data_IF_751017183741
#
_entry.id   IF_751017183741
#
_cell.length_a   1.000
_cell.length_b   1.000
_cell.length_c   1.000
_cell.angle_alpha   90.00
_cell.angle_beta   90.00
_cell.angle_gamma   90.00
#
_symmetry.space_group_name_H-M   'P 1'
#
loop_
_entity.id
_entity.type
_entity.pdbx_description
1 polymer ?
#
# COMPACT_ATOMS: atom_id res chain seq x y z
N UNK A 1 32.88 44.59 45.65
CA UNK A 1 31.39 43.99 45.60
C UNK A 1 31.70 42.25 46.02
N UNK A 2 30.17 42.29 47.32
CA UNK A 2 30.14 41.27 47.77
C UNK A 2 30.54 40.29 46.94
N UNK A 3 30.97 38.98 46.91
CA UNK A 3 30.30 37.91 45.87
C UNK A 3 28.78 37.67 46.35
N UNK A 4 28.48 37.40 45.01
CA UNK A 4 26.60 37.01 44.97
C UNK A 4 26.85 35.74 46.04
N UNK A 5 26.40 35.68 46.04
CA UNK A 5 26.11 33.85 47.48
C UNK A 5 25.36 33.15 46.22
N UNK A 6 26.03 32.39 45.88
CA UNK A 6 25.93 31.35 45.06
C UNK A 6 25.11 30.34 45.72
N UNK A 7 23.26 30.76 45.27
CA UNK A 7 21.91 29.93 45.92
C UNK A 7 22.26 28.56 45.33
N UNK A 8 21.90 27.20 46.34
CA UNK A 8 22.26 26.09 46.04
C UNK A 8 20.92 25.82 44.40
N UNK A 9 21.33 25.82 43.42
CA UNK A 9 20.89 25.23 42.72
C UNK A 9 20.40 23.94 42.53
N UNK A 10 18.83 23.30 42.78
CA UNK A 10 18.54 22.50 43.11
C UNK A 10 17.95 21.63 41.85
N UNK A 11 17.61 20.24 41.76
CA UNK A 11 17.49 19.20 41.28
C UNK A 11 16.09 18.61 42.04
N UNK A 12 14.87 18.90 40.87
CA UNK A 12 13.60 18.45 41.50
C UNK A 12 13.19 17.02 40.29
N UNK A 13 13.21 15.89 41.07
CA UNK A 13 12.88 14.81 40.10
C UNK A 13 11.99 14.51 39.78
N UNK A 14 10.72 15.44 39.33
CA UNK A 14 9.22 14.77 38.76
C UNK A 14 9.57 15.75 37.28
N UNK A 15 9.04 15.37 36.39
CA UNK A 15 9.25 15.28 35.08
C UNK A 15 8.11 16.87 34.57
N UNK A 16 8.78 17.65 33.88
CA UNK A 16 8.30 18.35 34.03
C UNK A 16 7.88 19.13 32.21
N UNK A 17 6.35 18.88 31.83
CA UNK A 17 5.69 19.16 30.66
C UNK A 17 5.67 20.87 30.01
N UNK A 18 5.58 21.08 29.04
CA UNK A 18 4.81 22.37 28.42
C UNK A 18 3.47 22.14 27.91
N UNK A 19 2.75 22.96 28.30
CA UNK A 19 1.31 23.21 27.69
C UNK A 19 1.45 24.83 27.38
N UNK A 20 0.63 25.17 26.45
CA UNK A 20 0.01 26.60 26.09
C UNK A 20 -1.10 26.82 26.47
N UNK A 21 -1.35 28.00 26.95
CA UNK A 21 -2.49 28.67 27.60
C UNK A 21 -3.29 29.82 26.75
N UNK A 22 -4.57 29.44 26.55
CA UNK A 22 -5.24 30.72 25.77
C UNK A 22 -6.50 31.07 27.07
N UNK A 23 -6.26 32.00 27.31
CA UNK A 23 -7.08 33.09 28.28
C UNK A 23 -7.57 34.54 27.31
N UNK A 24 -8.95 34.86 27.92
CA UNK A 24 -9.07 36.35 27.38
C UNK A 24 -8.62 37.14 28.42
N UNK A 25 -7.86 37.91 27.47
CA UNK A 25 -6.93 38.93 28.41
C UNK A 25 -8.09 40.68 28.72
N UNK A 26 -8.72 41.15 27.32
CA UNK A 26 -9.63 42.00 27.56
C UNK A 26 -11.06 41.89 26.38
N UNK A 27 -11.82 42.46 26.18
CA UNK A 27 -12.74 42.60 25.31
C UNK A 27 -12.30 42.55 23.80
N UNK A 28 -10.57 43.07 23.80
CA UNK A 28 -10.25 42.94 22.26
C UNK A 28 -9.17 41.84 21.66
N UNK A 29 -8.62 41.46 22.92
CA UNK A 29 -7.74 39.84 22.55
C UNK A 29 -7.98 39.24 23.88
N UNK A 30 -7.44 37.95 23.10
CA UNK A 30 -7.05 36.99 23.59
C UNK A 30 -5.61 36.84 23.71
N UNK A 31 -4.92 36.05 24.67
CA UNK A 31 -3.32 36.16 25.50
C UNK A 31 -3.09 34.71 25.30
N UNK A 32 -2.29 34.35 24.26
CA UNK A 32 -1.59 32.48 24.57
C UNK A 32 -0.32 32.92 25.48
N UNK A 33 0.26 32.16 26.20
CA UNK A 33 1.19 31.79 27.15
C UNK A 33 1.68 30.25 27.08
N UNK A 34 3.18 30.09 27.36
CA UNK A 34 3.10 28.95 27.71
C UNK A 34 3.42 28.97 29.76
N UNK A 35 3.14 27.73 29.80
CA UNK A 35 2.77 27.34 31.09
C UNK A 35 3.76 25.70 31.56
N UNK A 36 4.34 26.04 32.29
CA UNK A 36 5.11 24.25 32.81
C UNK A 36 4.49 23.50 34.07
N UNK A 37 4.40 22.74 33.70
CA UNK A 37 3.71 21.74 34.83
C UNK A 37 4.26 20.48 35.07
N UNK A 38 4.62 19.81 36.65
CA UNK A 38 4.78 19.15 36.90
C UNK A 38 3.85 17.62 36.87
N UNK A 39 2.03 18.03 36.68
CA UNK A 39 1.22 17.38 36.80
C UNK A 39 0.91 17.03 38.62
N UNK A 40 1.57 16.86 39.45
CA UNK A 40 0.94 17.54 40.76
C UNK A 40 0.87 18.31 41.22
N UNK A 41 0.99 19.55 41.41
CA UNK A 41 0.84 20.90 42.39
C UNK A 41 2.17 22.25 41.57
N UNK A 42 2.93 21.64 41.06
CA UNK A 42 4.36 22.50 40.60
C UNK A 42 3.07 23.40 39.18
N UNK A 43 3.12 24.40 39.50
CA UNK A 43 3.20 25.37 37.78
C UNK A 43 4.26 26.49 38.06
N UNK A 44 4.59 26.55 36.14
CA UNK A 44 6.35 27.54 36.07
C UNK A 44 5.43 28.35 34.98
N UNK A 45 5.90 29.89 34.66
CA UNK A 45 5.05 30.51 33.67
C UNK A 45 6.67 30.72 33.32
N UNK A 46 6.55 31.02 31.73
CA UNK A 46 7.80 31.81 31.01
C UNK A 46 8.68 32.69 31.68
N UNK A 47 8.63 33.46 32.95
CA UNK A 47 9.59 34.65 32.70
C UNK A 47 10.45 33.83 34.36
N UNK A 48 10.38 32.55 34.81
CA UNK A 48 10.87 32.13 35.20
C UNK A 48 11.99 30.52 34.43
N UNK A 49 11.69 30.47 33.04
CA UNK A 49 12.01 29.10 32.14
C UNK A 49 13.07 30.00 31.92
N UNK A 50 14.80 29.39 32.53
CA UNK A 50 15.87 29.40 31.75
C UNK A 50 16.32 28.95 30.22
N UNK A 51 15.65 28.24 29.81
CA UNK A 51 15.64 27.02 28.86
C UNK A 51 15.93 25.82 28.78
N UNK A 52 15.75 24.62 27.94
CA UNK A 52 16.44 23.29 27.67
C UNK A 52 17.94 22.88 27.31
N UNK A 53 18.82 21.85 27.95
CA UNK A 53 19.78 20.85 27.40
C UNK A 53 19.58 19.87 27.85
N UNK A 54 19.52 19.07 26.89
CA UNK A 54 19.63 17.45 26.74
C UNK A 54 18.16 17.11 27.06
N UNK A 55 18.09 15.86 28.03
CA UNK A 55 16.28 15.85 28.58
C UNK A 55 15.81 16.58 30.12
N UNK A 56 16.78 18.03 30.44
CA UNK A 56 16.32 18.47 31.54
C UNK A 56 15.90 19.92 30.76
N UNK A 57 14.74 20.41 31.66
CA UNK A 57 14.58 22.01 31.60
C UNK A 57 15.41 22.45 32.79
N UNK A 58 15.79 23.87 32.66
CA UNK A 58 16.04 25.20 33.48
C UNK A 58 15.14 26.07 34.13
N UNK A 59 14.59 26.33 35.36
CA UNK A 59 14.01 27.24 35.80
C UNK A 59 15.20 28.13 36.76
N UNK A 60 14.79 29.52 37.34
CA UNK A 60 15.35 29.96 37.82
C UNK A 60 15.89 29.46 38.97
N UNK A 61 15.11 28.76 39.68
CA UNK A 61 15.51 28.19 40.87
C UNK A 61 15.53 26.28 41.05
N UNK A 62 15.13 25.99 39.88
CA UNK A 62 15.71 24.51 39.99
C UNK A 62 16.20 23.77 38.59
N UNK A 63 16.72 22.43 38.35
CA UNK A 63 16.58 21.89 36.75
C UNK A 63 15.61 20.89 37.31
N UNK A 64 15.09 20.43 36.13
CA UNK A 64 14.31 18.85 36.49
C UNK A 64 14.09 18.15 34.79
N UNK A 65 14.04 16.80 34.70
CA UNK A 65 13.66 16.30 33.40
C UNK A 65 13.01 17.07 33.20
N UNK A 66 12.51 17.20 31.81
CA UNK A 66 11.52 17.69 30.88
C UNK A 66 11.50 17.10 29.54
N UNK A 67 9.85 16.95 29.45
CA UNK A 67 9.29 16.54 28.10
C UNK A 67 8.47 17.96 27.43
N UNK A 68 9.03 18.43 26.34
CA UNK A 68 9.11 19.79 25.65
C UNK A 68 9.19 19.79 24.57
N UNK A 69 9.37 18.47 23.89
CA UNK A 69 9.84 18.38 22.27
C UNK A 69 8.86 19.00 21.69
N UNK A 70 7.55 18.81 21.61
CA UNK A 70 6.34 19.56 20.84
C UNK A 70 6.13 20.65 21.12
N UNK A 71 7.09 21.75 22.22
CA UNK A 71 6.82 22.92 22.49
C UNK A 71 7.56 23.66 22.10
N UNK A 72 9.04 23.27 21.73
CA UNK A 72 10.68 24.01 21.48
C UNK A 72 10.26 25.31 20.36
N UNK A 73 9.63 25.02 19.09
CA UNK A 73 9.91 26.05 18.41
C UNK A 73 8.62 27.20 19.30
N UNK A 74 7.96 27.18 20.12
CA UNK A 74 6.60 27.77 20.64
C UNK A 74 7.44 28.61 21.91
N UNK A 75 8.68 28.24 22.85
CA UNK A 75 9.38 28.50 23.31
C UNK A 75 10.67 29.59 23.03
N UNK A 76 10.73 29.31 21.55
CA UNK A 76 11.53 30.31 21.04
C UNK A 76 10.78 31.17 20.54
N UNK A 77 9.67 31.50 20.58
CA UNK A 77 8.74 32.35 20.09
C UNK A 77 8.21 33.32 20.91
N UNK A 78 7.87 32.73 22.07
CA UNK A 78 7.93 33.41 23.15
C UNK A 78 8.82 34.27 23.75
N UNK A 79 10.38 33.39 23.87
CA UNK A 79 11.35 34.17 24.60
C UNK A 79 11.63 35.42 23.79
N UNK A 80 11.78 35.74 22.19
CA UNK A 80 11.89 36.71 21.70
C UNK A 80 10.75 37.64 21.52
N UNK A 81 8.94 37.15 21.62
CA UNK A 81 8.48 38.15 21.66
C UNK A 81 7.22 38.51 22.98
N UNK A 82 7.40 37.46 23.88
CA UNK A 82 6.53 37.33 25.10
C UNK A 82 5.20 36.98 24.35
N UNK A 83 4.11 37.01 25.33
CA UNK A 83 3.16 36.58 25.48
C UNK A 83 2.24 36.89 23.92
N UNK A 84 1.36 36.17 23.30
CA UNK A 84 1.05 36.32 21.73
C UNK A 84 -0.10 36.84 22.22
N UNK A 85 -0.42 38.03 21.75
CA UNK A 85 -2.12 38.52 21.58
C UNK A 85 -2.61 38.34 20.49
N UNK A 86 -3.74 37.67 20.31
CA UNK A 86 -4.81 37.48 19.39
C UNK A 86 -6.00 37.98 19.29
N UNK A 87 -5.82 39.01 18.60
CA UNK A 87 -7.40 39.49 18.28
C UNK A 87 -8.81 38.52 18.76
N UNK A 88 -10.32 39.19 19.54
CA UNK A 88 -11.27 38.33 19.61
C UNK A 88 -11.56 37.75 18.11
N UNK A 89 -11.61 38.60 17.11
CA UNK A 89 -11.95 38.17 15.87
C UNK A 89 -11.51 36.69 15.25
N UNK A 90 -10.53 36.75 15.36
CA UNK A 90 -9.20 35.82 15.05
C UNK A 90 -9.39 34.45 15.54
N UNK A 91 -9.53 34.69 16.86
CA UNK A 91 -9.43 33.36 17.97
C UNK A 91 -9.56 31.92 17.24
N UNK A 92 -10.48 31.73 16.09
CA UNK A 92 -10.89 30.33 16.03
C UNK A 92 -10.01 30.20 14.82
N UNK A 93 -9.55 31.70 13.86
CA UNK A 93 -8.64 31.24 12.57
C UNK A 93 -7.54 30.65 13.62
N UNK A 94 -7.14 31.29 14.78
CA UNK A 94 -5.82 30.49 15.28
C UNK A 94 -5.79 29.22 15.60
N UNK A 95 -7.18 28.90 16.20
CA UNK A 95 -7.49 27.60 16.75
C UNK A 95 -7.20 26.40 15.75
N UNK A 96 -7.93 26.94 14.42
CA UNK A 96 -7.84 25.92 13.25
C UNK A 96 -5.89 26.06 12.58
N UNK A 97 -5.57 26.40 12.58
CA UNK A 97 -4.00 27.06 12.39
C UNK A 97 -3.31 25.86 13.43
N UNK A 98 -3.50 26.09 14.48
CA UNK A 98 -2.79 25.38 15.75
C UNK A 98 -3.17 23.96 15.55
N UNK A 99 -4.66 23.18 15.61
CA UNK A 99 -4.82 21.86 15.32
C UNK A 99 -4.71 21.17 14.33
N UNK A 100 -4.04 22.09 13.24
CA UNK A 100 -3.41 21.51 11.93
C UNK A 100 -2.02 20.90 12.21
N UNK A 101 -1.12 21.49 12.67
CA UNK A 101 0.17 21.20 13.43
C UNK A 101 0.67 20.11 14.66
N UNK A 102 1.48 19.50 14.67
CA UNK A 102 2.20 18.87 15.83
C UNK A 102 1.98 20.13 16.73
N UNK A 103 1.47 20.46 17.82
CA UNK A 103 1.85 21.41 18.69
C UNK A 103 2.07 21.27 20.29
N UNK A 104 2.30 21.26 21.36
CA UNK A 104 2.01 21.42 22.43
C UNK A 104 0.49 21.43 23.10
N UNK A 105 0.33 20.67 24.33
CA UNK A 105 -0.95 20.82 24.50
C UNK A 105 -1.80 22.39 24.66
N UNK A 106 -3.04 22.66 24.16
CA UNK A 106 -3.05 23.49 24.75
C UNK A 106 -4.76 23.87 25.19
N UNK A 107 -4.85 24.28 26.67
CA UNK A 107 -5.83 24.98 27.34
C UNK A 107 -7.02 26.13 26.62
N UNK A 108 -7.87 25.76 26.53
CA UNK A 108 -8.75 26.88 26.05
C UNK A 108 -9.49 27.63 27.07
N UNK A 109 -10.21 29.13 26.86
CA UNK A 109 -10.84 29.35 27.52
C UNK A 109 -12.49 28.89 27.42
N UNK A 110 -13.44 29.06 28.36
CA UNK A 110 -14.75 28.33 28.56
C UNK A 110 -15.64 28.40 27.37
N UNK A 111 -15.51 29.46 26.55
CA UNK A 111 -15.66 30.09 25.12
C UNK A 111 -15.28 29.25 24.47
N UNK A 112 -14.34 28.14 24.09
CA UNK A 112 -13.55 27.11 23.04
C UNK A 112 -14.07 26.04 23.85
N UNK A 113 -14.79 25.96 25.04
CA UNK A 113 -14.86 24.17 24.77
C UNK A 113 -15.45 23.31 24.36
N UNK A 114 -14.92 22.34 24.39
CA UNK A 114 -15.49 20.78 23.36
C UNK A 114 -16.20 20.36 23.86
N UNK A 115 -17.59 19.57 23.12
CA UNK A 115 -17.65 19.19 23.30
C UNK A 115 -17.51 17.31 23.34
N UNK A 116 -16.67 16.63 24.03
CA UNK A 116 -15.78 15.20 23.81
C UNK A 116 -17.00 14.56 23.09
N UNK A 117 -16.38 14.24 22.16
CA UNK A 117 -17.09 12.92 21.33
C UNK A 117 -16.52 11.84 22.10
N UNK A 118 -17.04 10.38 21.52
CA UNK A 118 -16.64 8.84 21.61
C UNK A 118 -16.16 9.11 20.63
N UNK A 119 -15.05 8.52 20.17
CA UNK A 119 -14.72 7.83 18.73
C UNK A 119 -15.10 6.51 18.88
N UNK A 120 -16.00 6.58 17.64
CA UNK A 120 -15.59 5.10 16.88
C UNK A 120 -14.38 4.47 16.77
N UNK A 121 -14.58 2.91 17.00
CA UNK A 121 -13.26 2.33 16.54
C UNK A 121 -13.00 2.48 15.34
N UNK A 122 -11.60 3.14 14.76
CA UNK A 122 -11.36 3.05 13.53
C UNK A 122 -11.21 1.98 12.78
N UNK A 123 -10.98 2.01 11.62
CA UNK A 123 -10.50 1.12 10.51
C UNK A 123 -9.98 2.15 9.69
N UNK A 124 -9.07 0.87 9.05
CA UNK A 124 -7.98 1.35 8.13
C UNK A 124 -8.55 1.67 7.12
N UNK A 125 -7.86 2.57 6.47
CA UNK A 125 -7.28 2.50 5.04
C UNK A 125 -6.19 2.14 4.20
N UNK A 126 -5.89 1.71 3.62
CA UNK A 126 -4.37 1.28 3.33
C UNK A 126 -4.05 1.94 1.38
N UNK A 127 -3.63 2.94 1.47
CA UNK A 127 -2.95 3.54 0.06
C UNK A 127 -1.68 3.12 -0.15
N UNK A 128 -1.30 2.98 -1.70
CA UNK A 128 -0.74 2.52 -2.75
C UNK A 128 0.19 3.25 -3.49
N UNK A 129 1.03 3.77 -3.26
CA UNK A 129 1.66 4.50 -3.96
C UNK A 129 2.80 4.14 -4.98
N UNK A 130 3.44 4.49 -6.31
CA UNK A 130 4.96 4.39 -6.43
C UNK A 130 5.80 5.37 -5.72
N UNK A 131 6.66 4.83 -5.77
CA UNK A 131 7.79 5.77 -5.03
C UNK A 131 8.86 6.23 -5.87
N UNK A 132 8.89 7.33 -6.26
CA UNK A 132 10.04 7.56 -7.47
C UNK A 132 10.34 6.67 -8.45
N UNK A 133 11.78 6.36 -8.29
CA UNK A 133 12.21 5.27 -8.86
C UNK A 133 12.23 4.02 -8.55
N UNK A 134 11.94 4.13 -7.08
CA UNK A 134 11.75 2.37 -6.57
C UNK A 134 11.50 1.05 -7.50
N UNK A 135 11.77 0.29 -6.98
CA UNK A 135 10.90 -0.91 -7.27
C UNK A 135 9.86 -1.48 -6.37
N UNK A 136 9.92 -0.84 -5.46
CA UNK A 136 8.98 -0.78 -4.15
C UNK A 136 7.97 -0.29 -4.18
N UNK A 137 6.82 -0.49 -3.99
CA UNK A 137 5.55 0.15 -3.43
C UNK A 137 5.61 0.38 -2.27
N UNK A 138 5.22 1.62 -2.10
CA UNK A 138 4.51 2.67 -0.70
C UNK A 138 3.67 2.29 -0.05
N UNK A 139 3.24 1.81 0.91
CA UNK A 139 2.05 1.89 1.66
C UNK A 139 2.07 2.76 2.72
N UNK A 140 0.98 3.84 2.60
CA UNK A 140 0.77 3.93 3.98
C UNK A 140 -1.13 3.98 4.35
N UNK A 141 -1.07 4.06 5.72
CA UNK A 141 -2.33 3.87 6.61
C UNK A 141 -2.97 5.49 6.57
N UNK A 142 -4.45 5.64 6.09
CA UNK A 142 -5.15 6.07 7.23
C UNK A 142 -6.38 5.43 8.04
N UNK A 143 -6.56 6.44 9.05
CA UNK A 143 -7.45 5.78 9.64
C UNK A 143 -8.91 6.35 9.74
N UNK A 144 -9.31 5.70 9.55
CA UNK A 144 -11.11 6.39 9.32
C UNK A 144 -12.18 6.23 10.71
N UNK A 145 -12.62 7.35 11.05
CA UNK A 145 -13.55 7.64 12.46
C UNK A 145 -14.40 8.34 11.89
N UNK A 146 -15.90 7.21 12.02
CA UNK A 146 -16.57 7.73 10.81
C UNK A 146 -16.48 8.20 9.74
N UNK A 147 -17.05 9.35 9.23
CA UNK A 147 -16.77 10.76 8.11
C UNK A 147 -15.61 10.91 7.73
N UNK A 148 -14.86 10.44 8.65
CA UNK A 148 -13.01 11.75 8.50
C UNK A 148 -11.94 10.89 8.54
N UNK A 149 -11.48 10.96 7.89
CA UNK A 149 -9.87 10.39 7.83
C UNK A 149 -8.37 10.86 8.08
N UNK A 150 -7.72 10.44 8.77
CA UNK A 150 -6.58 10.91 9.67
C UNK A 150 -5.15 10.11 8.98
N UNK A 151 -4.27 11.00 8.63
CA UNK A 151 -3.26 10.36 7.93
C UNK A 151 -2.48 9.78 8.95
N UNK A 152 -1.53 8.12 8.88
CA UNK A 152 -1.01 7.81 9.99
C UNK A 152 -0.07 8.65 10.95
N UNK A 153 0.91 9.75 9.95
CA UNK A 153 1.51 10.80 10.27
C UNK A 153 0.46 11.51 11.02
N UNK A 154 -0.31 11.72 11.39
CA UNK A 154 -0.87 12.87 11.79
C UNK A 154 -0.39 12.53 13.67
N UNK A 155 0.23 14.52 14.20
CA UNK A 155 0.88 14.24 15.37
C UNK A 155 -0.10 14.16 16.18
N UNK A 156 -1.74 15.38 16.29
CA UNK A 156 -2.22 15.42 17.15
C UNK A 156 -3.11 14.21 17.80
N UNK A 157 -3.11 13.83 18.61
CA UNK A 157 -4.05 12.50 18.99
C UNK A 157 -6.06 13.25 19.13
N UNK A 158 -5.82 14.69 18.78
CA UNK A 158 -7.28 14.76 19.20
C UNK A 158 -7.71 15.24 17.59
N UNK A 159 -8.77 14.80 16.91
CA UNK A 159 -10.02 15.56 16.15
C UNK A 159 -10.48 16.44 16.56
N UNK A 160 -10.05 18.17 15.62
CA UNK A 160 -11.14 18.80 16.66
C UNK A 160 -11.76 19.65 15.30
N UNK A 161 -13.02 19.86 15.59
CA UNK A 161 -14.10 20.86 14.84
C UNK A 161 -14.66 21.45 15.27
N UNK A 162 -13.75 23.04 15.19
CA UNK A 162 -14.72 23.74 15.83
C UNK A 162 -15.78 24.97 15.38
N UNK A 163 -16.21 24.71 13.99
CA UNK A 163 -17.44 24.83 13.57
C UNK A 163 -18.58 24.40 14.61
N UNK A 164 -18.83 22.80 14.54
CA UNK A 164 -19.44 22.32 15.72
C UNK A 164 -19.32 22.31 17.19
N UNK A 165 -17.85 23.12 17.86
CA UNK A 165 -17.48 22.43 19.08
C UNK A 165 -17.34 21.38 19.75
N UNK A 166 -16.75 20.67 18.81
CA UNK A 166 -16.81 19.31 19.05
C UNK A 166 -15.30 18.63 19.03
N UNK A 167 -14.66 17.62 19.98
CA UNK A 167 -13.29 17.31 19.90
C UNK A 167 -13.72 15.27 20.31
N UNK A 168 -12.98 15.25 19.45
CA UNK A 168 -12.85 13.36 19.35
C UNK A 168 -11.20 12.90 19.55
N UNK A 169 -11.24 12.49 20.92
CA UNK A 169 -9.84 11.52 20.79
C UNK A 169 -9.71 10.15 19.97
N UNK A 170 -8.73 9.96 19.36
CA UNK A 170 -7.65 9.37 18.49
C UNK A 170 -8.20 7.88 19.82
N UNK A 171 -8.10 7.03 19.06
CA UNK A 171 -7.48 5.70 19.88
C UNK A 171 -6.49 5.14 19.36
N UNK A 172 -5.62 5.78 20.06
CA UNK A 172 -3.75 5.79 19.20
C UNK A 172 -3.66 4.67 19.43
N UNK A 173 -4.28 2.91 20.47
CA UNK A 173 -3.57 2.23 20.71
C UNK A 173 -4.12 0.74 19.77
N UNK A 174 -5.65 1.33 19.13
CA UNK A 174 -5.90 0.66 18.00
C UNK A 174 -5.36 1.05 16.80
N UNK A 175 -5.03 2.57 15.98
CA UNK A 175 -4.33 2.36 15.31
C UNK A 175 -3.01 2.22 15.24
N UNK A 176 -2.12 1.81 16.84
CA UNK A 176 -1.17 0.88 16.57
C UNK A 176 -1.17 -0.31 15.89
N UNK A 177 -2.05 -1.17 16.41
CA UNK A 177 -2.62 -2.45 16.29
C UNK A 177 -2.47 -2.75 14.70
N UNK A 178 -3.31 -1.59 13.98
CA UNK A 178 -3.60 -1.80 12.84
C UNK A 178 -2.32 -1.02 12.19
N UNK A 179 -1.06 -0.54 12.43
CA UNK A 179 0.18 -0.63 11.89
C UNK A 179 0.86 -1.46 11.77
N UNK A 180 0.92 -2.48 12.71
CA UNK A 180 1.42 -3.85 13.57
C UNK A 180 0.86 -4.54 12.48
N UNK A 181 -0.04 -4.96 12.65
CA UNK A 181 -0.96 -5.84 11.61
C UNK A 181 -0.70 -5.74 10.16
N UNK A 182 -0.33 -4.31 9.64
CA UNK A 182 0.33 -3.99 8.15
C UNK A 182 1.56 -4.66 8.21
N UNK A 183 2.91 -3.89 9.18
CA UNK A 183 4.01 -5.04 9.36
C UNK A 183 3.64 -6.21 9.06
N UNK A 184 3.01 -6.92 9.87
CA UNK A 184 2.93 -8.54 9.24
C UNK A 184 2.38 -8.92 8.02
N UNK A 185 1.18 -8.38 7.60
CA UNK A 185 1.48 -8.73 5.97
C UNK A 185 2.13 -8.15 5.49
N UNK A 186 2.82 -7.14 5.47
CA UNK A 186 3.84 -6.96 4.16
C UNK A 186 5.74 -8.14 4.88
N UNK A 187 5.32 -8.17 6.13
CA UNK A 187 6.73 -9.03 5.97
C UNK A 187 7.66 -8.56 6.97
N UNK A 188 7.56 -7.61 7.75
CA UNK A 188 8.42 -6.65 8.79
C UNK A 188 8.67 -5.19 8.10
N UNK A 189 7.87 -5.00 6.80
CA UNK A 189 7.96 -2.98 6.21
C UNK A 189 6.88 -2.49 6.03
N UNK A 190 6.41 -1.95 7.21
CA UNK A 190 5.19 -0.91 6.58
C UNK A 190 4.91 -0.17 5.82
N UNK A 191 6.14 0.15 5.21
CA UNK A 191 6.30 1.25 4.47
C UNK A 191 6.74 0.83 2.79
N UNK A 192 7.49 -0.15 3.07
CA UNK A 192 7.62 -1.09 1.65
C UNK A 192 7.25 -2.24 1.15
N UNK A 193 6.34 -2.44 -0.17
CA UNK A 193 6.32 -3.37 -0.34
C UNK A 193 6.25 -4.09 -1.54
N UNK A 194 7.17 -5.30 -1.47
CA UNK A 194 7.14 -5.95 -2.83
C UNK A 194 6.30 -5.86 -3.75
N UNK A 195 6.08 -5.73 -4.66
CA UNK A 195 5.14 -5.31 -6.17
C UNK A 195 4.92 -6.83 -6.21
N UNK A 196 5.55 -8.10 -6.20
CA UNK A 196 5.19 -9.73 -6.09
C UNK A 196 4.29 -10.08 -4.55
N UNK A 197 4.35 -9.51 -3.56
CA UNK A 197 3.70 -9.31 -2.65
C UNK A 197 2.36 -8.74 -2.30
N UNK A 198 2.25 -7.59 -3.10
CA UNK A 198 1.08 -6.82 -3.33
C UNK A 198 -0.58 -7.80 -3.42
N UNK A 199 -0.12 -8.60 -4.23
CA UNK A 199 -1.52 -9.28 -3.92
C UNK A 199 -1.90 -9.93 -2.66
N UNK A 200 -1.12 -10.73 -1.95
CA UNK A 200 -1.34 -11.41 -1.03
C UNK A 200 -1.12 -10.25 0.34
N UNK A 201 -0.57 -8.86 0.12
CA UNK A 201 -1.10 -7.65 1.37
C UNK A 201 -2.73 -7.41 0.95
N UNK A 202 -3.05 -7.30 -0.21
CA UNK A 202 -4.35 -6.35 -0.60
C UNK A 202 -5.51 -7.70 0.11
N UNK A 203 -5.51 -8.92 -0.69
CA UNK A 203 -6.02 -10.05 -0.32
C UNK A 203 -6.51 -9.77 1.69
N UNK A 204 -5.17 -9.86 2.00
CA UNK A 204 -5.25 -10.06 3.64
C UNK A 204 -6.02 -8.53 4.17
N UNK A 205 -5.32 -7.15 3.60
CA UNK A 205 -6.43 -6.19 4.40
C UNK A 205 -7.93 -6.04 3.75
N UNK A 206 -8.32 -6.55 2.76
CA UNK A 206 -9.42 -6.71 2.30
C UNK A 206 -10.20 -7.67 2.78
N UNK A 207 -9.74 -8.86 3.28
CA UNK A 207 -10.46 -9.50 4.51
C UNK A 207 -10.70 -9.19 5.67
N UNK A 208 -9.56 -8.32 6.49
CA UNK A 208 -9.33 -7.44 7.21
C UNK A 208 -10.49 -6.50 7.45
N UNK A 209 -11.36 -6.58 6.27
CA UNK A 209 -12.35 -5.29 6.28
C UNK A 209 -11.32 -4.00 5.79
N UNK A 210 -10.58 -3.92 5.67
CA UNK A 210 -9.63 -2.28 5.12
C UNK A 210 -10.26 -2.05 3.86
N UNK A 211 -10.26 -0.51 3.37
CA UNK A 211 -9.94 0.16 2.35
C UNK A 211 -9.01 -0.04 2.05
N UNK A 212 -8.77 -0.41 0.16
CA UNK A 212 -7.55 -0.29 -0.63
C UNK A 212 -7.57 0.61 -1.95
N UNK A 213 -7.04 1.70 -1.66
CA UNK A 213 -6.73 2.65 -2.47
C UNK A 213 -5.13 2.54 -3.52
N UNK A 214 -5.03 2.23 -4.55
CA UNK A 214 -3.78 2.29 -5.35
C UNK A 214 -4.09 3.47 -6.61
N UNK A 215 -2.86 4.31 -6.39
CA UNK A 215 -3.51 5.69 -7.84
C UNK A 215 -4.52 6.44 -7.45
N UNK A 216 -5.03 6.52 -6.43
CA UNK A 216 -6.37 7.11 -5.65
C UNK A 216 -7.41 6.62 -6.79
N UNK A 217 -7.42 5.26 -7.02
CA UNK A 217 -8.56 4.27 -7.50
C UNK A 217 -9.06 3.08 -6.51
N UNK A 218 -9.99 2.91 -6.27
CA UNK A 218 -10.46 1.66 -5.37
C UNK A 218 -9.94 0.40 -5.82
N UNK A 219 -9.10 -0.60 -5.11
CA UNK A 219 -8.73 -1.56 -5.51
C UNK A 219 -9.72 -3.04 -5.16
N UNK A 220 -9.42 -4.19 -6.15
CA UNK A 220 -10.54 -5.09 -6.03
C UNK A 220 -9.50 -6.52 -5.89
N UNK A 221 -10.01 -7.31 -4.91
CA UNK A 221 -9.58 -8.48 -5.04
C UNK A 221 -9.99 -9.66 -6.75
N UNK A 222 -8.87 -10.48 -6.67
CA UNK A 222 -8.74 -11.50 -7.77
C UNK A 222 -10.03 -12.55 -7.58
N UNK A 223 -10.99 -12.58 -8.17
CA UNK A 223 -11.97 -13.93 -7.43
C UNK A 223 -11.89 -15.18 -8.55
N UNK A 224 -12.35 -15.16 -9.48
CA UNK A 224 -11.80 -16.05 -11.03
C UNK A 224 -11.78 -16.10 -11.68
N UNK A 225 -10.69 -17.49 -12.55
CA UNK A 225 -10.38 -17.28 -13.64
C UNK A 225 -10.61 -18.72 -14.62
N UNK A 226 -11.10 -18.40 -15.68
CA UNK A 226 -11.20 -19.51 -16.70
C UNK A 226 -10.77 -18.81 -18.05
N UNK A 227 -9.76 -19.42 -18.53
CA UNK A 227 -9.98 -19.39 -20.02
C UNK A 227 -10.46 -20.31 -20.81
N UNK A 228 -10.89 -19.56 -21.96
CA UNK A 228 -11.77 -20.53 -22.96
C UNK A 228 -11.82 -20.28 -24.66
N UNK A 229 -11.01 -21.10 -25.50
CA UNK A 229 -10.52 -20.97 -26.74
C UNK A 229 -11.94 -21.32 -27.80
N UNK A 230 -12.44 -20.81 -28.43
CA UNK A 230 -13.27 -20.98 -29.68
C UNK A 230 -12.61 -20.50 -30.94
N UNK A 231 -13.03 -21.53 -31.86
CA UNK A 231 -12.85 -21.85 -33.32
C UNK A 231 -13.76 -20.31 -33.99
N UNK A 232 -12.92 -19.41 -34.36
CA UNK A 232 -13.61 -18.39 -35.25
C UNK A 232 -13.02 -18.51 -37.04
N UNK A 233 -13.74 -19.37 -37.71
CA UNK A 233 -13.68 -19.72 -39.07
C UNK A 233 -12.74 -21.09 -39.52
N UNK A 234 -11.92 -20.70 -40.11
CA UNK A 234 -11.74 -21.73 -40.52
C UNK A 234 -9.87 -22.40 -39.76
N UNK A 235 -9.19 -20.81 -39.84
CA UNK A 235 -7.73 -21.31 -39.05
C UNK A 235 -7.64 -20.56 -38.05
N UNK A 236 -8.41 -19.61 -37.49
CA UNK A 236 -8.52 -18.75 -36.47
C UNK A 236 -9.74 -19.16 -35.14
N UNK A 237 -8.32 -18.85 -34.26
CA UNK A 237 -9.05 -19.50 -32.79
C UNK A 237 -9.45 -18.06 -31.80
N UNK A 238 -10.55 -17.44 -31.50
CA UNK A 238 -10.87 -16.06 -30.23
C UNK A 238 -10.69 -16.93 -29.13
N UNK A 239 -9.59 -16.40 -28.32
CA UNK A 239 -9.42 -16.89 -26.90
C UNK A 239 -9.76 -15.98 -26.07
N UNK A 240 -10.75 -15.97 -25.22
CA UNK A 240 -11.22 -15.61 -23.86
C UNK A 240 -11.15 -15.40 -22.52
N UNK A 241 -11.05 -14.81 -21.57
CA UNK A 241 -10.82 -15.29 -20.15
C UNK A 241 -12.22 -14.68 -19.54
N UNK A 242 -12.48 -15.55 -18.96
CA UNK A 242 -13.63 -14.63 -17.50
C UNK A 242 -12.94 -14.22 -16.21
N UNK A 243 -13.10 -13.09 -16.14
CA UNK A 243 -11.97 -12.81 -15.04
C UNK A 243 -12.83 -12.16 -14.11
N UNK A 244 -12.61 -12.38 -13.09
CA UNK A 244 -14.12 -11.83 -11.80
C UNK A 244 -13.30 -11.41 -10.73
N UNK A 245 -13.72 -10.24 -10.51
CA UNK A 245 -13.07 -9.54 -9.33
C UNK A 245 -14.22 -8.66 -8.38
N UNK A 246 -13.57 -8.45 -7.23
CA UNK A 246 -14.83 -7.71 -6.47
C UNK A 246 -15.47 -6.89 -7.15
N UNK A 247 -16.99 -6.67 -7.29
CA UNK A 247 -17.67 -5.63 -7.91
C UNK A 247 -17.58 -5.54 -9.22
N UNK A 248 -16.40 -5.87 -9.89
CA UNK A 248 -16.42 -5.83 -11.52
C UNK A 248 -15.40 -7.08 -12.42
N UNK A 249 -15.42 -7.10 -13.47
CA UNK A 249 -14.74 -7.64 -14.56
C UNK A 249 -13.55 -7.20 -15.28
N UNK A 250 -12.89 -7.89 -15.34
CA UNK A 250 -11.51 -7.20 -16.41
C UNK A 250 -11.85 -8.46 -18.12
N UNK A 251 -11.09 -7.62 -18.59
CA UNK A 251 -10.77 -8.20 -20.02
C UNK A 251 -9.58 -8.49 -20.27
N UNK A 252 -9.29 -9.31 -21.21
CA UNK A 252 -8.21 -10.52 -21.34
C UNK A 252 -7.29 -9.69 -22.06
N UNK A 253 -7.59 -8.43 -22.88
CA UNK A 253 -6.60 -8.30 -23.63
C UNK A 253 -5.80 -6.66 -22.73
N UNK A 254 -6.62 -6.10 -21.72
CA UNK A 254 -5.92 -5.14 -21.01
C UNK A 254 -5.27 -6.02 -20.01
N UNK A 255 -5.63 -7.55 -19.33
CA UNK A 255 -4.42 -8.02 -19.00
C UNK A 255 -3.23 -8.43 -19.28
N UNK A 256 -3.63 -8.70 -20.42
CA UNK A 256 -2.31 -9.11 -21.18
C UNK A 256 -1.42 -7.79 -21.64
N UNK A 257 -1.94 -6.73 -21.67
CA UNK A 257 -0.86 -5.45 -21.97
C UNK A 257 -0.74 -5.20 -20.75
N UNK A 258 -1.17 -4.96 -19.37
CA UNK A 258 -0.45 -5.02 -18.04
C UNK A 258 0.24 -6.27 -17.76
N UNK A 259 -0.06 -6.87 -17.97
CA UNK A 259 0.84 -8.29 -17.63
C UNK A 259 2.20 -7.57 -18.29
N UNK A 260 2.37 -7.57 -19.64
CA UNK A 260 3.63 -6.94 -20.15
C UNK A 260 4.17 -5.68 -19.53
N UNK A 261 3.93 -5.04 -19.17
CA UNK A 261 4.04 -3.57 -19.05
C UNK A 261 4.75 -3.59 -17.48
N UNK A 262 4.62 -5.49 -16.70
CA UNK A 262 4.70 -5.37 -15.85
C UNK A 262 4.19 -4.99 -14.62
N UNK A 263 2.54 -4.53 -14.90
CA UNK A 263 1.99 -3.63 -14.04
C UNK A 263 1.21 -5.26 -12.89
N UNK A 264 0.95 -4.75 -11.80
CA UNK A 264 0.48 -5.82 -10.43
C UNK A 264 -0.78 -5.22 -10.37
N UNK A 265 -1.45 -4.83 -11.40
CA UNK A 265 -2.87 -3.78 -11.86
C UNK A 265 -3.30 -3.71 -12.94
N UNK A 266 -5.02 -4.24 -12.91
CA UNK A 266 -5.34 -3.96 -14.64
C UNK A 266 -6.71 -3.12 -14.48
N UNK A 267 -6.81 -1.97 -15.09
CA UNK A 267 -8.05 -1.15 -14.94
C UNK A 267 -9.43 -2.09 -14.86
N UNK A 268 -10.17 -1.67 -14.33
CA UNK A 268 -11.75 -2.84 -14.60
C UNK A 268 -12.28 -1.68 -15.18
N UNK A 269 -13.79 -1.70 -15.88
CA UNK A 269 -15.28 -1.31 -16.88
C UNK A 269 -15.17 -0.08 -15.64
N UNK A 270 -15.58 -0.45 -14.47
CA UNK A 270 -16.30 0.67 -13.29
C UNK A 270 -14.75 1.87 -13.30
N UNK A 271 -13.81 1.49 -13.41
CA UNK A 271 -12.87 2.42 -13.49
C UNK A 271 -11.58 2.30 -12.36
N UNK A 272 -12.14 1.14 -11.10
CA UNK A 272 -11.64 0.82 -10.39
C UNK A 272 -10.29 -0.08 -10.91
N UNK A 273 -9.36 -1.02 -9.82
CA UNK A 273 -8.16 -1.44 -10.00
C UNK A 273 -7.88 -3.04 -9.47
N UNK A 274 -7.85 -3.81 -10.26
CA UNK A 274 -8.02 -5.49 -10.13
C UNK A 274 -6.71 -5.56 -9.57
N UNK A 275 -5.99 -6.19 -8.53
CA UNK A 275 -4.91 -7.12 -8.32
C UNK A 275 -4.74 -8.06 -8.82
N UNK A 276 -4.24 -8.11 -9.79
CA UNK A 276 -3.39 -9.77 -11.04
C UNK A 276 -2.48 -10.23 -9.65
N UNK A 277 -3.20 -11.29 -9.51
CA UNK A 277 -2.13 -12.72 -8.28
C UNK A 277 -1.40 -13.35 -9.03
N UNK A 278 -0.39 -13.90 -8.88
CA UNK A 278 0.85 -14.10 -9.35
C UNK A 278 0.14 -15.36 -9.90
N UNK A 279 -0.40 -16.40 -9.70
CA UNK A 279 -0.68 -17.61 -9.98
C UNK A 279 -1.42 -17.55 -11.92
N UNK A 280 -2.54 -15.89 -11.43
CA UNK A 280 -3.02 -15.65 -12.98
C UNK A 280 -1.67 -15.10 -13.73
N UNK A 281 -0.75 -14.72 -13.17
CA UNK A 281 0.47 -14.20 -13.98
C UNK A 281 1.11 -15.74 -14.42
N UNK A 282 1.23 -16.39 -13.97
CA UNK A 282 1.67 -17.76 -14.34
C UNK A 282 1.10 -18.47 -15.67
N UNK A 283 0.36 -18.55 -15.19
CA UNK A 283 -1.47 -19.08 -16.08
C UNK A 283 -1.19 -18.50 -17.17
N UNK A 284 -0.96 -17.31 -17.60
CA UNK A 284 -1.10 -15.92 -18.62
C UNK A 284 0.12 -15.62 -19.61
N UNK A 285 1.55 -16.25 -18.43
CA UNK A 285 2.40 -16.52 -19.37
C UNK A 285 2.78 -16.89 -20.81
N UNK A 286 2.18 -17.95 -21.15
CA UNK A 286 2.38 -18.44 -22.40
C UNK A 286 1.51 -17.75 -23.48
N UNK A 287 0.38 -16.82 -22.95
CA UNK A 287 -0.60 -15.86 -23.85
C UNK A 287 0.51 -14.84 -24.46
N UNK A 288 1.11 -13.72 -23.38
CA UNK A 288 2.20 -12.68 -23.59
C UNK A 288 3.24 -12.92 -24.88
N UNK A 289 3.29 -14.28 -24.70
CA UNK A 289 4.11 -14.30 -26.09
C UNK A 289 3.45 -14.59 -27.57
N UNK A 290 2.01 -15.31 -27.50
CA UNK A 290 1.33 -15.86 -28.53
C UNK A 290 0.57 -14.36 -29.47
N UNK A 291 0.41 -13.71 -28.45
CA UNK A 291 -0.55 -12.70 -28.70
C UNK A 291 -0.63 -11.44 -29.12
N UNK A 292 0.44 -11.67 -30.16
CA UNK A 292 0.53 -10.36 -31.49
C UNK A 292 -0.42 -10.29 -32.21
N UNK A 293 -1.23 -11.10 -32.29
CA UNK A 293 -2.32 -11.07 -33.38
C UNK A 293 -3.26 -9.94 -32.95
N UNK A 294 -3.72 -9.56 -34.32
CA UNK A 294 -4.70 -8.53 -34.12
C UNK A 294 -5.91 -8.53 -33.88
N UNK A 295 -6.82 -7.96 -33.45
CA UNK A 295 -8.26 -7.58 -32.84
C UNK A 295 -8.67 -8.99 -33.25
N UNK A 296 -9.71 -9.87 -32.31
CA UNK A 296 -10.63 -10.63 -32.47
C UNK A 296 -11.67 -10.06 -32.29
N UNK A 297 -12.85 -10.94 -31.55
CA UNK A 297 -14.11 -10.57 -31.51
C UNK A 297 -13.60 -9.34 -30.34
N UNK A 298 -14.66 -8.54 -30.08
CA UNK A 298 -14.27 -7.58 -28.43
C UNK A 298 -14.15 -8.24 -27.67
N UNK A 299 -12.96 -7.98 -26.89
CA UNK A 299 -12.39 -8.99 -25.60
C UNK A 299 -11.68 -9.98 -25.66
N UNK A 300 -11.47 -10.63 -27.38
CA UNK A 300 -10.64 -11.78 -27.05
C UNK A 300 -9.34 -11.45 -27.81
N UNK A 301 -8.54 -12.48 -27.70
CA UNK A 301 -7.43 -12.39 -28.08
C UNK A 301 -7.64 -13.75 -29.38
N UNK A 302 -7.43 -13.63 -30.68
CA UNK A 302 -6.72 -13.86 -31.97
C UNK A 302 -5.98 -14.26 -32.28
N UNK A 303 -5.71 -15.89 -32.25
CA UNK A 303 -4.61 -16.60 -32.46
C UNK A 303 -4.81 -17.79 -33.54
N UNK A 304 -3.69 -17.99 -34.40
CA UNK A 304 -3.92 -19.14 -35.09
C UNK A 304 -4.17 -20.42 -34.96
N UNK A 305 -4.06 -21.58 -35.86
CA UNK A 305 -4.08 -22.66 -35.49
C UNK A 305 -2.34 -23.20 -35.02
N UNK A 306 -1.45 -22.60 -34.89
CA UNK A 306 -0.02 -22.65 -34.29
C UNK A 306 0.53 -22.23 -33.00
N UNK A 307 -0.44 -20.91 -33.03
CA UNK A 307 -0.37 -20.60 -31.51
C UNK A 307 -1.30 -21.06 -30.78
N UNK A 308 -2.19 -21.22 -31.43
CA UNK A 308 -3.32 -22.58 -30.29
C UNK A 308 -2.56 -23.59 -29.92
N UNK A 309 -1.88 -24.43 -31.01
CA UNK A 309 -1.67 -25.46 -30.40
C UNK A 309 -0.61 -25.27 -29.35
N UNK A 310 0.82 -24.28 -29.45
CA UNK A 310 1.64 -24.19 -28.56
C UNK A 310 0.78 -23.78 -27.08
N UNK A 311 0.31 -22.86 -26.96
CA UNK A 311 -0.46 -22.52 -26.35
C UNK A 311 -1.31 -23.93 -25.57
N UNK A 312 -2.13 -24.41 -25.95
CA UNK A 312 -2.57 -26.03 -26.00
C UNK A 312 -1.81 -26.66 -25.05
N UNK A 313 -0.51 -27.07 -25.56
CA UNK A 313 0.61 -28.01 -25.05
C UNK A 313 1.27 -27.07 -23.90
N UNK A 314 1.27 -25.91 -23.69
CA UNK A 314 1.97 -25.11 -22.66
C UNK A 314 0.71 -25.14 -21.31
N UNK A 315 -0.65 -25.46 -21.80
CA UNK A 315 -1.58 -24.76 -20.59
C UNK A 315 -2.01 -26.74 -20.49
N UNK A 316 -1.70 -27.96 -20.46
CA UNK A 316 -1.72 -29.33 -20.32
C UNK A 316 -1.58 -29.28 -18.83
N UNK A 317 -2.73 -29.68 -18.35
CA UNK A 317 -2.51 -30.15 -17.00
C UNK A 317 -3.00 -29.23 -15.60
N UNK A 318 -3.23 -27.47 -16.44
CA UNK A 318 -4.33 -26.94 -16.06
C UNK A 318 -5.63 -26.76 -15.97
N UNK A 319 -6.46 -27.02 -14.69
CA UNK A 319 -7.99 -27.52 -14.74
C UNK A 319 -8.92 -25.80 -15.19
N UNK A 320 -8.43 -25.09 -15.89
CA UNK A 320 -8.68 -23.40 -15.86
C UNK A 320 -9.08 -23.13 -17.11
N UNK A 321 -8.89 -24.38 -18.36
CA UNK A 321 -8.63 -23.80 -19.14
C UNK A 321 -10.06 -25.15 -20.22
N UNK A 322 -10.90 -24.16 -21.03
CA UNK A 322 -11.60 -25.15 -21.63
C UNK A 322 -11.49 -24.77 -23.33
N UNK A 323 -11.37 -26.30 -23.48
CA UNK A 323 -11.28 -26.32 -25.13
C UNK A 323 -12.39 -26.46 -25.62
N UNK A 324 -12.70 -25.80 -26.93
CA UNK A 324 -13.71 -26.32 -27.92
C UNK A 324 -13.25 -27.75 -28.88
N UNK A 325 -14.55 -28.41 -29.35
CA UNK A 325 -14.90 -29.82 -29.76
C UNK A 325 -13.10 -29.65 -30.90
N UNK A 326 -13.32 -28.32 -31.83
CA UNK A 326 -12.38 -28.21 -32.78
C UNK A 326 -10.78 -28.50 -31.97
N UNK A 327 -10.32 -28.12 -31.20
CA UNK A 327 -9.63 -27.81 -30.49
C UNK A 327 -8.96 -29.34 -29.77
N UNK A 328 -10.19 -29.75 -28.93
CA UNK A 328 -9.91 -31.20 -28.94
C UNK A 328 -9.49 -32.42 -29.64
N UNK A 329 -10.39 -32.25 -30.93
CA UNK A 329 -9.91 -33.05 -32.02
C UNK A 329 -8.49 -33.09 -32.41
N UNK A 330 -8.16 -31.81 -32.63
CA UNK A 330 -7.20 -31.15 -33.01
C UNK A 330 -5.70 -31.83 -31.95
N UNK A 331 -5.83 -31.38 -31.07
CA UNK A 331 -4.96 -31.91 -29.76
C UNK A 331 -4.79 -33.63 -29.65
N UNK A 332 -6.20 -33.92 -29.55
CA UNK A 332 -6.00 -35.59 -29.95
C UNK A 332 -4.98 -36.63 -30.79
N UNK A 333 -5.34 -35.93 -32.06
CA UNK A 333 -4.47 -36.26 -33.31
C UNK A 333 -3.17 -35.92 -33.06
N UNK A 334 -2.78 -34.61 -32.38
CA UNK A 334 -1.53 -34.41 -32.27
C UNK A 334 -0.60 -35.63 -31.00
N UNK A 335 -1.44 -36.00 -30.18
CA UNK A 335 -1.08 -36.97 -28.98
C UNK A 335 -0.81 -38.18 -29.84
N UNK A 336 -2.34 -38.70 -30.47
CA UNK A 336 -1.57 -40.12 -31.41
C UNK A 336 -0.58 -40.03 -32.61
N UNK A 337 -0.04 -38.77 -32.89
CA UNK A 337 0.79 -38.77 -33.48
C UNK A 337 2.55 -38.90 -32.55
N UNK A 338 2.49 -38.14 -31.78
CA UNK A 338 3.30 -38.19 -31.03
C UNK A 338 3.61 -39.16 -30.07
N UNK A 339 2.67 -40.30 -30.06
CA UNK A 339 2.81 -41.54 -29.18
C UNK A 339 3.38 -42.80 -30.80
N UNK A 340 2.66 -42.55 -32.37
CA UNK A 340 3.66 -43.24 -32.96
C UNK A 340 4.43 -42.68 -33.75
N UNK A 341 5.13 -41.56 -33.26
CA UNK A 341 6.61 -41.54 -33.77
C UNK A 341 7.58 -42.13 -32.35
N UNK A 342 7.17 -42.34 -31.25
CA UNK A 342 7.41 -42.78 -29.90
C UNK A 342 7.91 -44.27 -30.16
N UNK A 343 7.51 -44.72 -31.20
CA UNK A 343 6.82 -46.38 -32.08
C UNK A 343 7.61 -46.47 -32.98
N UNK A 344 8.81 -46.56 -33.83
CA UNK A 344 9.01 -46.82 -34.86
C UNK A 344 9.47 -48.46 -34.58
N UNK A 345 9.30 -49.32 -35.78
CA UNK A 345 9.24 -50.66 -35.43
C UNK A 345 10.36 -51.95 -35.79
N UNK A 346 9.66 -52.77 -35.10
CA UNK A 346 10.56 -54.29 -35.11
C UNK A 346 11.89 -54.77 -36.00
N UNK A 347 13.13 -54.41 -36.10
CA UNK A 347 13.82 -55.22 -37.50
C UNK A 347 13.20 -56.12 -37.87
N UNK A 348 12.45 -56.49 -39.25
CA UNK A 348 12.24 -57.89 -40.00
C UNK A 348 13.54 -57.88 -40.12
N UNK A 349 14.28 -58.78 -39.58
CA UNK A 349 15.40 -60.05 -40.17
C UNK A 349 15.02 -60.99 -40.96
N UNK A 350 15.36 -60.85 -42.52
CA UNK A 350 15.38 -61.62 -43.50
C UNK A 350 16.59 -62.17 -43.46
N UNK A 351 17.21 -62.94 -42.98
CA UNK A 351 18.45 -64.13 -43.86
C UNK A 351 17.77 -64.89 -44.43
N UNK A 352 18.07 -64.75 -46.07
CA UNK A 352 18.43 -66.16 -47.24
C UNK A 352 19.99 -65.74 -47.54
N UNK A 353 20.88 -66.60 -47.47
CA UNK A 353 22.04 -67.55 -47.63
C UNK A 353 22.30 -67.57 -48.94
N UNK A 354 23.38 -67.11 -49.94
CA UNK A 354 24.29 -68.18 -50.85
C UNK A 354 24.97 -67.71 -52.13
N UNK A 355 26.27 -68.18 -52.53
CA UNK A 355 27.15 -67.32 -52.24
C UNK A 355 28.29 -66.60 -53.45
N UNK A 356 28.89 -65.93 -53.39
CA UNK A 356 29.93 -65.52 -54.24
C UNK A 356 30.83 -65.75 -55.33
N UNK A 357 30.50 -66.09 -56.70
CA UNK A 357 31.53 -66.31 -57.20
C UNK A 357 32.37 -65.64 -58.20
N UNK A 358 33.74 -65.30 -57.61
CA UNK A 358 34.71 -64.32 -58.13
C UNK A 358 34.75 -64.38 -59.54
N UNK A 359 34.53 -63.21 -60.29
CA UNK A 359 35.53 -62.57 -61.26
C UNK A 359 36.33 -61.40 -61.47
N UNK A 360 37.63 -61.84 -61.16
CA UNK A 360 38.81 -60.66 -61.31
C UNK A 360 38.58 -59.75 -62.82
N UNK A 361 38.40 -58.26 -62.16
CA UNK A 361 38.77 -57.47 -63.76
C UNK A 361 40.51 -56.67 -63.18
N UNK A 362 41.39 -57.05 -64.63
CA UNK A 362 42.75 -56.85 -63.91
C UNK A 362 42.72 -55.58 -64.60
N UNK A 363 43.90 -54.87 -64.37
CA UNK A 363 44.54 -53.75 -64.46
C UNK A 363 44.23 -53.21 -66.46
N UNK A 364 44.71 -52.05 -66.65
CA UNK A 364 46.10 -50.98 -66.16
C UNK A 364 45.36 -49.84 -67.45
N UNK A 365 46.99 -49.02 -67.38
CA UNK A 365 46.62 -47.62 -67.77
C UNK A 365 46.87 -47.65 -68.79
N UNK A 366 47.59 -46.79 -70.23
CA UNK A 366 48.56 -45.61 -69.62
C UNK A 366 47.61 -43.86 -69.19
#
# INVERSE_FOLDING_TARGET
MQPSELRPYTFSPSVWTCELRMERLDDKFYSVSPRFTDGADGTRTMGKFLGCAGPFVFFEDFMAPGRIDQASVWLELFEAGGDLKIPLADGETFLEQFFRSPGPPLSLPEEFRFRDLTAPRPTARLLIERHGRSEHLRATLEFRYGERLVPQDFANAALVDLSKRERMLRDLAEEERLRHELTEMTGGSAQNIDPARLPEVVEKALAAGWEVLAHKAQVRAAKSFELSATASGIDWFDVTANLEFDGGRGHLPELIEALREGRGFVRLGDGSLGVLPDDWKRRLAPLLDLGRGGPGSPGSLRLNRLQMLLLTARLEGNASFRPDRKLKSLHDLLKRCASAARSTPERHSRASSAPTRKKDWPGSPP
#
